data_IF_682636298920
#
_entry.id   IF_682636298920
#
_cell.length_a   1.000
_cell.length_b   1.000
_cell.length_c   1.000
_cell.angle_alpha   90.00
_cell.angle_beta   90.00
_cell.angle_gamma   90.00
#
_symmetry.space_group_name_H-M   'P 1'
#
loop_
_entity.id
_entity.type
_entity.pdbx_description
1 polymer ?
#
# COMPACT_ATOMS: atom_id res chain seq x y z
N UNK A 1 4.80 -19.46 15.76
CA UNK A 1 4.37 -20.30 14.76
C UNK A 1 3.62 -18.84 13.48
N UNK A 2 4.12 -19.50 12.63
CA UNK A 2 3.42 -18.78 11.55
C UNK A 2 2.00 -19.42 11.09
N UNK A 3 0.80 -18.91 10.85
CA UNK A 3 -0.39 -19.08 10.11
C UNK A 3 -0.42 -18.91 8.92
N UNK A 4 -1.30 -19.32 8.22
CA UNK A 4 -1.99 -18.98 6.81
C UNK A 4 -2.05 -17.64 6.60
N UNK A 5 -0.90 -17.27 5.54
CA UNK A 5 -0.49 -16.00 4.83
C UNK A 5 -1.65 -15.55 4.19
N UNK A 6 -2.37 -14.23 4.18
CA UNK A 6 -3.67 -13.64 3.92
C UNK A 6 -2.75 -12.65 2.33
N UNK A 7 -3.86 -13.11 1.70
CA UNK A 7 -3.68 -12.16 0.35
C UNK A 7 -3.77 -10.75 0.76
N UNK A 8 -4.19 -9.89 1.97
CA UNK A 8 -4.16 -9.07 2.19
C UNK A 8 -3.23 -8.46 2.17
N UNK A 9 -1.87 -7.23 1.67
CA UNK A 9 -0.39 -6.56 1.97
C UNK A 9 -0.70 -5.34 2.01
N UNK A 10 0.05 -4.75 2.79
CA UNK A 10 0.27 -3.75 2.45
C UNK A 10 1.97 -3.08 2.58
N UNK A 11 1.94 -2.73 1.72
CA UNK A 11 3.66 -2.61 1.04
C UNK A 11 3.90 -1.23 0.37
N UNK A 12 4.72 -0.50 0.37
CA UNK A 12 5.41 0.36 -0.61
C UNK A 12 5.06 0.47 -1.85
N UNK A 13 4.58 1.28 -2.33
CA UNK A 13 3.94 1.58 -3.54
C UNK A 13 3.91 2.79 -4.15
N UNK A 14 4.64 3.17 -5.35
CA UNK A 14 4.49 4.38 -6.32
C UNK A 14 3.29 4.64 -6.70
N UNK A 15 2.59 6.25 -6.31
CA UNK A 15 1.29 6.78 -6.75
C UNK A 15 1.57 8.00 -7.58
N UNK A 16 0.90 8.56 -8.32
CA UNK A 16 0.96 9.24 -9.31
C UNK A 16 -0.38 9.83 -9.47
N UNK A 17 -0.89 10.88 -9.60
CA UNK A 17 -2.17 11.84 -10.16
C UNK A 17 -2.67 11.25 -10.89
N UNK A 18 -3.88 11.37 -11.53
CA UNK A 18 -5.08 10.64 -12.31
C UNK A 18 -4.37 11.79 -13.67
N UNK A 19 -4.02 13.14 -13.43
CA UNK A 19 -3.84 14.14 -14.43
C UNK A 19 -2.83 14.03 -14.98
N UNK A 20 -1.45 13.43 -14.29
CA UNK A 20 -0.30 13.16 -14.40
C UNK A 20 -0.08 11.77 -15.09
N UNK A 21 -0.74 10.70 -14.51
CA UNK A 21 -1.39 9.50 -15.16
C UNK A 21 -1.20 9.34 -16.68
N UNK A 22 -2.78 10.66 -16.92
CA UNK A 22 -3.36 10.42 -18.32
C UNK A 22 -2.02 11.33 -19.00
N UNK A 23 -1.94 12.50 -18.72
CA UNK A 23 -0.70 12.50 -19.50
C UNK A 23 0.33 12.59 -19.87
N UNK A 24 1.25 11.78 -19.38
CA UNK A 24 2.39 10.46 -19.27
C UNK A 24 1.98 9.11 -19.76
N UNK A 25 0.68 8.96 -19.89
CA UNK A 25 0.58 7.64 -20.24
C UNK A 25 1.12 6.40 -19.77
N UNK A 26 0.63 6.85 -18.11
CA UNK A 26 1.65 5.66 -17.08
C UNK A 26 0.71 5.00 -16.34
N UNK A 27 0.72 3.53 -16.40
CA UNK A 27 0.06 2.71 -16.09
C UNK A 27 1.40 1.65 -15.15
N UNK A 28 2.76 1.71 -15.07
CA UNK A 28 3.53 1.56 -14.32
C UNK A 28 4.48 2.21 -13.93
N UNK A 29 5.66 1.43 -13.20
CA UNK A 29 6.79 2.35 -12.36
C UNK A 29 7.99 2.14 -14.03
N UNK A 30 7.61 1.06 -14.90
CA UNK A 30 8.92 1.73 -16.21
C UNK A 30 8.18 2.45 -17.21
N UNK A 31 6.92 3.15 -17.30
CA UNK A 31 6.97 3.69 -17.97
C UNK A 31 7.05 5.82 -17.37
N UNK A 32 7.55 5.57 -16.13
CA UNK A 32 8.23 6.77 -16.18
C UNK A 32 9.77 7.38 -16.57
N UNK A 33 10.52 5.96 -17.01
CA UNK A 33 11.45 6.20 -17.93
C UNK A 33 11.13 7.43 -18.93
N UNK A 34 10.34 7.34 -19.52
CA UNK A 34 9.73 8.54 -20.37
C UNK A 34 9.68 9.82 -20.22
N UNK A 35 9.98 10.25 -18.96
CA UNK A 35 9.52 11.10 -18.38
C UNK A 35 10.64 11.89 -17.35
N UNK A 36 11.21 13.19 -17.65
CA UNK A 36 12.21 13.66 -17.03
C UNK A 36 11.87 15.02 -15.64
N UNK A 37 12.95 15.12 -15.18
CA UNK A 37 12.67 16.10 -14.30
C UNK A 37 11.66 15.56 -12.84
N UNK A 38 11.36 14.29 -12.71
CA UNK A 38 10.47 13.59 -12.03
C UNK A 38 10.84 14.09 -10.65
N UNK A 39 9.96 14.79 -9.24
CA UNK A 39 10.32 14.42 -8.43
C UNK A 39 9.24 13.67 -7.39
N UNK A 40 10.04 13.21 -6.34
CA UNK A 40 9.37 12.00 -6.06
C UNK A 40 9.41 12.72 -4.30
N UNK A 41 8.24 12.21 -3.95
CA UNK A 41 8.21 12.36 -2.42
C UNK A 41 7.94 10.97 -1.15
N UNK A 42 8.15 11.12 -0.17
CA UNK A 42 8.19 10.39 0.52
C UNK A 42 8.71 10.70 2.06
N UNK A 43 8.78 9.47 2.83
CA UNK A 43 9.30 9.71 4.14
C UNK A 43 11.19 9.56 4.04
N UNK A 44 11.68 10.57 4.63
CA UNK A 44 13.25 10.78 4.95
C UNK A 44 14.06 9.75 4.79
N UNK A 45 13.87 8.34 5.07
CA UNK A 45 14.55 7.25 4.82
C UNK A 45 14.47 6.31 3.30
N UNK A 46 13.51 7.07 2.46
CA UNK A 46 13.27 6.24 1.36
C UNK A 46 14.40 6.91 0.88
N UNK A 47 15.22 8.09 0.72
CA UNK A 47 16.15 8.26 -0.09
C UNK A 47 17.54 6.96 -0.05
N UNK A 48 17.53 6.22 0.75
CA UNK A 48 18.82 5.22 1.56
C UNK A 48 17.97 4.00 1.12
N UNK A 49 16.47 3.36 0.65
CA UNK A 49 15.61 2.08 0.65
C UNK A 49 16.40 1.54 -0.48
N UNK A 50 16.33 0.09 -0.55
CA UNK A 50 16.53 -0.38 -2.19
C UNK A 50 15.73 0.09 -3.03
N UNK A 51 14.50 0.44 -2.52
CA UNK A 51 13.13 0.80 -3.66
C UNK A 51 12.75 2.39 -3.17
N UNK A 52 14.11 3.09 -3.43
CA UNK A 52 14.17 5.17 -3.36
C UNK A 52 14.89 5.22 -4.71
N UNK A 53 15.10 6.07 -4.86
CA UNK A 53 16.08 6.48 -6.15
C UNK A 53 16.90 5.65 -6.64
N UNK A 54 17.53 5.06 -5.74
CA UNK A 54 18.86 3.98 -6.01
C UNK A 54 17.79 3.26 -7.03
N UNK A 55 16.70 2.28 -6.18
CA UNK A 55 16.03 0.95 -6.80
C UNK A 55 15.92 1.78 -8.23
N UNK A 56 14.63 2.43 -8.28
CA UNK A 56 13.77 3.02 -9.43
C UNK A 56 15.22 3.24 -10.61
N UNK A 57 16.22 4.08 -10.52
CA UNK A 57 17.40 3.78 -11.39
C UNK A 57 18.09 2.49 -12.14
N UNK A 58 18.17 1.45 -10.76
CA UNK A 58 18.64 0.07 -11.04
C UNK A 58 17.59 -0.79 -11.95
N UNK A 59 16.54 -1.14 -11.26
CA UNK A 59 15.70 -1.57 -12.29
C UNK A 59 14.94 -1.06 -13.04
N UNK A 60 14.77 0.25 -13.03
CA UNK A 60 13.75 0.79 -14.57
C UNK A 60 14.24 1.85 -14.95
N UNK A 61 15.83 2.14 -14.80
CA UNK A 61 16.48 3.01 -15.67
C UNK A 61 16.05 4.98 -15.23
N UNK A 62 14.95 4.86 -14.34
CA UNK A 62 14.32 6.47 -13.28
C UNK A 62 15.32 7.32 -12.66
N UNK A 63 15.31 7.96 -13.24
CA UNK A 63 16.14 9.24 -12.43
C UNK A 63 15.00 9.95 -11.83
N UNK A 64 14.94 10.36 -10.38
CA UNK A 64 14.09 11.17 -9.81
C UNK A 64 14.89 12.21 -8.84
N UNK A 65 14.45 13.71 -8.81
CA UNK A 65 14.77 14.29 -7.27
C UNK A 65 14.17 14.17 -6.37
N UNK A 66 14.60 13.80 -5.02
CA UNK A 66 14.21 13.26 -3.79
C UNK A 66 13.91 14.94 -3.10
N UNK A 67 12.40 14.54 -2.63
CA UNK A 67 12.07 15.25 -1.73
C UNK A 67 11.92 14.91 -0.18
N UNK A 68 12.01 15.00 0.95
CA UNK A 68 11.39 14.47 2.33
C UNK A 68 10.28 15.00 2.49
N UNK A 69 9.10 14.31 2.07
CA UNK A 69 8.19 15.22 2.55
C UNK A 69 7.45 14.37 3.89
N UNK A 70 7.40 13.32 4.25
CA UNK A 70 7.43 12.74 5.59
C UNK A 70 5.63 12.65 5.45
N UNK A 71 5.20 12.68 6.87
CA UNK A 71 3.43 13.01 6.81
C UNK A 71 3.12 13.96 5.40
N UNK A 72 3.66 14.53 5.09
CA UNK A 72 3.10 15.64 4.25
C UNK A 72 2.93 15.10 2.32
N UNK A 73 3.22 13.73 2.23
CA UNK A 73 3.69 13.15 1.07
C UNK A 73 2.22 13.31 0.26
N UNK A 74 1.47 12.85 0.63
CA UNK A 74 0.23 12.98 -0.18
C UNK A 74 -0.64 14.31 -1.04
N UNK A 75 -0.50 15.21 0.48
CA UNK A 75 -1.28 16.53 0.04
C UNK A 75 -0.07 17.14 -0.52
N UNK A 76 1.41 16.76 -0.61
CA UNK A 76 2.91 17.49 -0.88
C UNK A 76 2.07 16.99 -2.77
N UNK A 77 1.72 15.87 -3.30
CA UNK A 77 1.59 14.96 -4.35
C UNK A 77 0.03 15.82 -5.08
N UNK A 78 -0.71 15.85 -4.00
CA UNK A 78 -1.96 16.42 -4.45
C UNK A 78 -1.81 18.21 -5.00
N UNK A 79 -1.24 18.58 -4.20
CA UNK A 79 -0.54 20.23 -4.52
C UNK A 79 0.62 20.53 -5.51
N UNK A 80 0.88 19.17 -6.48
CA UNK A 80 1.72 19.24 -7.55
C UNK A 80 3.35 20.00 -7.35
N UNK A 81 3.50 19.75 -5.80
CA UNK A 81 4.71 20.19 -5.45
C UNK A 81 5.97 18.72 -5.78
N UNK A 82 5.37 17.85 -5.54
CA UNK A 82 6.13 16.15 -6.24
C UNK A 82 5.07 15.91 -7.22
N UNK A 83 5.82 15.10 -8.01
CA UNK A 83 5.10 14.44 -8.95
C UNK A 83 4.74 12.69 -8.81
N UNK A 84 5.45 12.22 -7.96
CA UNK A 84 5.07 10.97 -7.33
C UNK A 84 5.28 11.06 -5.93
N UNK A 85 4.18 9.97 -5.01
CA UNK A 85 4.64 9.97 -3.77
C UNK A 85 4.44 8.22 -3.68
N UNK A 86 5.52 7.93 -2.76
CA UNK A 86 5.55 6.46 -2.03
C UNK A 86 4.80 6.86 -1.08
N UNK A 87 3.97 5.76 -1.05
CA UNK A 87 2.74 5.82 -0.06
C UNK A 87 2.58 4.42 -0.40
N UNK A 88 2.51 3.50 1.78
CA UNK A 88 1.48 2.40 1.52
C UNK A 88 0.28 2.11 0.83
N UNK A 89 0.13 1.07 0.16
CA UNK A 89 -0.71 0.20 -0.63
C UNK A 89 -2.15 0.20 0.27
N UNK A 90 -2.40 0.11 1.40
CA UNK A 90 -3.57 0.67 1.75
C UNK A 90 -3.76 1.77 2.54
N UNK A 91 -3.13 2.54 2.34
CA UNK A 91 -3.54 3.98 2.71
C UNK A 91 -4.84 4.62 1.65
N UNK A 92 -6.25 4.61 2.74
CA UNK A 92 -7.01 5.00 1.92
C UNK A 92 -7.40 6.31 1.11
N UNK A 93 -6.47 7.50 1.18
CA UNK A 93 -6.34 8.33 0.87
C UNK A 93 -6.07 7.63 -1.39
N UNK A 94 -5.31 6.98 -1.14
CA UNK A 94 -4.87 6.54 -3.05
C UNK A 94 -6.43 6.23 -3.60
N UNK A 95 -7.25 5.79 -3.17
CA UNK A 95 -8.73 5.80 -3.31
C UNK A 95 -9.86 6.50 -3.54
N UNK A 96 -9.51 7.87 -2.19
CA UNK A 96 -11.00 8.72 -1.59
C UNK A 96 -9.94 10.11 -2.88
N UNK A 97 -9.28 9.94 -3.23
CA UNK A 97 -8.10 11.09 -3.81
C UNK A 97 -7.86 11.30 -5.07
N UNK A 98 -8.28 9.35 -5.79
CA UNK A 98 -8.60 8.91 -7.16
C UNK A 98 -7.09 9.18 -7.76
N UNK A 99 -5.82 8.68 -6.82
CA UNK A 99 -4.46 8.17 -7.20
C UNK A 99 -4.27 7.15 -8.01
N UNK A 100 -3.58 6.91 -8.93
CA UNK A 100 -3.06 5.85 -9.67
C UNK A 100 -1.81 5.62 -9.41
N UNK A 101 -2.00 4.28 -8.92
CA UNK A 101 -0.77 3.72 -8.40
C UNK A 101 -0.20 2.40 -9.30
N UNK A 102 0.81 3.09 -9.54
CA UNK A 102 2.16 2.18 -10.93
C UNK A 102 2.52 0.80 -10.23
N UNK A 103 2.02 0.14 -11.41
CA UNK A 103 2.33 -1.35 -11.69
C UNK A 103 3.53 -1.75 -11.37
N UNK A 104 4.37 -2.58 -10.64
CA UNK A 104 5.83 -2.75 -10.44
C UNK A 104 6.28 -4.18 -11.39
N UNK A 105 6.23 -4.10 -12.46
CA UNK A 105 6.60 -5.85 -13.50
C UNK A 105 7.85 -6.18 -12.97
N UNK A 106 8.89 -5.45 -12.13
CA UNK A 106 10.03 -5.69 -11.91
C UNK A 106 10.61 -6.35 -10.72
N UNK A 107 9.18 -6.32 -9.63
CA UNK A 107 9.63 -6.30 -8.33
C UNK A 107 10.22 -5.06 -7.73
N UNK A 108 10.54 -4.25 -8.19
CA UNK A 108 11.40 -3.44 -6.90
C UNK A 108 10.78 -3.27 -5.52
N UNK A 109 9.66 -3.56 -5.14
CA UNK A 109 9.11 -3.79 -3.83
C UNK A 109 8.78 -5.01 -3.21
N UNK A 110 9.09 -5.41 -2.34
CA UNK A 110 8.88 -6.63 -1.78
C UNK A 110 7.49 -6.80 -0.94
N UNK A 111 6.62 -7.76 -1.44
CA UNK A 111 5.21 -8.27 -0.69
C UNK A 111 5.27 -8.26 0.65
N UNK A 112 4.39 -7.47 1.26
CA UNK A 112 4.66 -7.05 2.90
C UNK A 112 2.87 -7.63 3.21
N UNK A 113 2.90 -8.87 2.69
CA UNK A 113 1.72 -10.26 3.48
C UNK A 113 1.26 -9.71 4.95
N UNK A 114 0.02 -9.57 5.30
CA UNK A 114 -0.60 -10.13 6.58
C UNK A 114 -0.51 -11.64 7.38
N UNK A 115 0.71 -11.71 8.07
CA UNK A 115 0.56 -12.92 8.35
C UNK A 115 0.18 -12.82 10.01
N UNK A 116 -0.67 -13.70 10.57
CA UNK A 116 -1.21 -13.71 11.73
C UNK A 116 0.09 -14.80 12.68
N UNK A 117 0.33 -14.77 13.35
CA UNK A 117 1.37 -15.37 14.47
C UNK A 117 0.87 -15.93 15.87
N UNK A 118 0.64 -17.38 15.77
CA UNK A 118 0.42 -17.56 17.29
C UNK A 118 1.62 -18.14 18.18
N UNK A 119 1.34 -18.10 19.62
CA UNK A 119 2.03 -19.06 20.31
C UNK A 119 1.43 -20.23 20.19
N UNK A 120 2.89 -21.44 21.07
CA UNK A 120 2.25 -22.44 21.24
C UNK A 120 0.63 -22.93 22.32
N UNK A 121 0.99 -22.04 22.96
CA UNK A 121 -0.43 -21.88 23.85
C UNK A 121 -1.54 -21.99 23.30
N UNK A 122 -1.79 -21.53 22.04
CA UNK A 122 -3.10 -21.26 21.19
C UNK A 122 -2.95 -22.64 20.67
N UNK A 123 -4.40 -23.49 20.88
CA UNK A 123 -4.47 -25.06 20.64
C UNK A 123 -5.09 -24.23 18.37
N UNK A 124 -5.51 -25.59 18.14
CA UNK A 124 -5.48 -26.22 16.79
C UNK A 124 -7.06 -25.66 16.53
N UNK A 125 -7.85 -25.56 16.87
CA UNK A 125 -8.98 -24.92 16.28
C UNK A 125 -9.24 -23.46 16.65
N UNK A 126 -8.88 -22.89 17.57
CA UNK A 126 -7.64 -21.63 17.52
C UNK A 126 -7.36 -21.32 16.08
N UNK A 127 -6.09 -21.62 15.89
CA UNK A 127 -5.29 -21.64 14.72
C UNK A 127 -6.23 -21.98 13.62
N UNK A 128 -6.73 -22.95 13.73
CA UNK A 128 -7.88 -22.83 12.36
C UNK A 128 -8.89 -21.70 11.85
N UNK A 129 -9.61 -21.50 12.73
CA UNK A 129 -9.57 -20.30 12.55
C UNK A 129 -9.05 -18.64 12.23
N UNK A 130 -8.23 -18.45 13.14
CA UNK A 130 -7.44 -17.48 12.93
C UNK A 130 -7.06 -17.79 11.72
N UNK A 131 -6.70 -19.05 10.71
CA UNK A 131 -6.29 -19.30 9.31
C UNK A 131 -7.55 -18.94 8.10
N UNK A 132 -8.66 -18.95 8.66
CA UNK A 132 -9.74 -18.87 7.86
C UNK A 132 -9.53 -17.40 7.88
N UNK A 133 -10.06 -16.68 8.48
CA UNK A 133 -10.39 -15.11 9.00
C UNK A 133 -8.99 -14.63 8.28
N UNK A 134 -7.63 -15.04 7.61
CA UNK A 134 -6.18 -14.36 7.23
C UNK A 134 -6.61 -14.64 6.09
N UNK A 135 -7.13 -16.28 5.53
CA UNK A 135 -7.32 -16.18 3.99
C UNK A 135 -8.48 -15.32 2.84
N UNK A 136 -9.48 -15.07 4.44
CA UNK A 136 -10.56 -14.44 3.27
C UNK A 136 -10.31 -12.88 3.17
N UNK A 137 -9.35 -12.45 3.65
CA UNK A 137 -9.01 -10.99 3.56
C UNK A 137 -8.30 -10.67 2.41
N UNK A 138 -8.68 -9.81 1.06
CA UNK A 138 -8.34 -9.22 0.36
C UNK A 138 -7.48 -8.17 0.55
N UNK A 139 -6.76 -7.64 0.05
CA UNK A 139 -5.74 -6.06 -0.06
C UNK A 139 -7.41 -5.10 -0.17
N UNK A 140 -8.40 -5.24 -0.62
CA UNK A 140 -9.15 -4.56 -1.08
C UNK A 140 -10.39 -4.50 0.27
N UNK A 141 -10.26 -5.43 1.18
CA UNK A 141 -10.85 -5.22 1.95
C UNK A 141 -9.97 -4.56 3.12
N UNK A 142 -8.70 -5.01 3.14
CA UNK A 142 -7.78 -4.18 4.10
C UNK A 142 -7.94 -2.58 3.91
N UNK A 143 -7.90 -1.68 3.05
CA UNK A 143 -8.31 -0.78 2.08
C UNK A 143 -9.54 -0.30 3.02
N UNK A 144 -10.57 -0.96 2.67
CA UNK A 144 -12.57 -0.59 3.17
C UNK A 144 -12.15 -0.73 4.86
N UNK A 145 -11.50 -1.22 5.31
CA UNK A 145 -11.35 -1.81 6.85
C UNK A 145 -10.79 -0.57 7.24
N UNK A 146 -9.66 0.33 6.55
CA UNK A 146 -8.69 1.08 7.36
C UNK A 146 -9.46 2.50 7.16
N UNK A 147 -10.37 2.73 5.70
CA UNK A 147 -11.30 3.59 5.47
C UNK A 147 -12.34 3.65 6.79
N UNK A 148 -12.99 2.59 7.38
CA UNK A 148 -13.46 2.72 8.35
C UNK A 148 -12.99 3.20 9.58
N UNK A 149 -11.76 2.81 9.80
CA UNK A 149 -10.89 3.20 11.15
C UNK A 149 -10.48 4.86 11.08
N UNK A 150 -10.04 5.10 10.17
CA UNK A 150 -9.34 6.35 10.08
C UNK A 150 -10.32 7.41 9.92
N UNK A 151 -11.62 7.15 8.59
CA UNK A 151 -12.11 8.60 8.18
C UNK A 151 -13.66 8.65 8.89
N UNK A 152 -13.91 7.15 9.36
CA UNK A 152 -15.34 7.08 10.17
C UNK A 152 -15.02 7.00 11.47
N UNK A 153 -14.24 6.78 11.77
CA UNK A 153 -13.31 6.87 13.46
C UNK A 153 -14.03 5.71 13.97
N UNK A 154 -14.69 4.62 13.55
CA UNK A 154 -15.21 3.12 14.27
C UNK A 154 -14.30 2.35 15.12
N UNK A 155 -15.18 2.14 15.89
CA UNK A 155 -14.09 1.00 16.77
C UNK A 155 -13.20 -0.31 15.91
N UNK A 156 -12.45 -0.57 16.47
CA UNK A 156 -11.66 -2.07 15.79
C UNK A 156 -12.71 -3.29 15.68
N UNK A 157 -13.39 -3.30 16.97
CA UNK A 157 -14.53 -4.38 17.45
C UNK A 157 -15.69 -4.61 16.38
N UNK A 158 -15.90 -2.90 15.99
CA UNK A 158 -17.40 -2.79 14.90
C UNK A 158 -17.08 -3.20 13.56
N UNK A 159 -15.60 -2.57 13.39
CA UNK A 159 -15.38 -3.07 11.88
C UNK A 159 -15.40 -4.92 11.66
N UNK A 160 -14.48 -5.36 12.71
CA UNK A 160 -13.97 -6.78 12.53
C UNK A 160 -15.35 -7.62 12.70
N UNK A 161 -16.26 -6.86 13.38
CA UNK A 161 -17.51 -7.75 13.71
C UNK A 161 -18.16 -7.32 12.09
N UNK A 162 -18.44 -6.65 11.61
CA UNK A 162 -19.16 -5.98 10.66
C UNK A 162 -18.87 -6.87 9.39
N UNK A 163 -17.33 -7.07 8.94
CA UNK A 163 -16.18 -7.92 8.60
C UNK A 163 -16.62 -8.86 8.45
N UNK A 164 -16.18 -9.41 9.70
CA UNK A 164 -16.67 -10.97 9.72
C UNK A 164 -17.95 -11.78 9.24
N UNK A 165 -19.04 -10.95 9.58
CA UNK A 165 -20.78 -11.19 8.95
C UNK A 165 -20.58 -11.04 7.75
N UNK A 166 -19.83 -10.09 6.96
CA UNK A 166 -19.88 -10.18 5.53
C UNK A 166 -19.37 -11.14 4.76
N UNK A 167 -18.43 -11.87 5.55
CA UNK A 167 -17.48 -12.84 4.99
C UNK A 167 -18.39 -14.00 5.54
N UNK A 168 -18.98 -13.99 6.49
CA UNK A 168 -19.95 -15.75 7.05
C UNK A 168 -19.03 -16.03 7.23
N UNK A 169 -18.24 -15.51 8.44
CA UNK A 169 -17.14 -15.93 9.27
C UNK A 169 -17.65 -16.33 10.73
N UNK A 170 -18.60 -15.40 10.98
CA UNK A 170 -19.47 -15.47 12.12
C UNK A 170 -20.95 -15.29 11.98
N UNK A 171 -22.04 -15.48 12.59
CA UNK A 171 -23.41 -15.47 12.68
C UNK A 171 -24.13 -13.79 13.33
#
# INVERSE_FOLDING_TARGET
TALALSGASDQDSYNVTSDFAMKNNLTSIADLAGVSGLRLGGAPELAERPYGPTGLMSFYGVTVEFEATGDTTVESLVAGLIDMANVYSADPRIQQLGLVTLTDPQGLFLSSNLVPIASDAVNQEARDLISAVSSAMTAADLVALNVRSVDEQLSSAEIARDWLLSKGLID
#
